data_IF_171402553841
#
_entry.id   IF_171402553841
#
_cell.length_a   1.000
_cell.length_b   1.000
_cell.length_c   1.000
_cell.angle_alpha   90.00
_cell.angle_beta   90.00
_cell.angle_gamma   90.00
#
_symmetry.space_group_name_H-M   'P 1'
#
loop_
_entity.id
_entity.type
_entity.pdbx_description
1 polymer ?
#
# COMPACT_ATOMS: atom_id res chain seq x y z
N UNK A 1 9.29 26.63 -23.25
CA UNK A 1 8.15 26.68 -22.75
C UNK A 1 8.06 25.69 -21.72
N UNK A 2 7.79 25.88 -19.96
CA UNK A 2 7.70 25.31 -18.91
C UNK A 2 7.07 23.75 -19.24
N UNK A 3 8.06 23.41 -18.45
CA UNK A 3 8.17 21.49 -18.93
C UNK A 3 7.14 21.28 -17.55
N UNK A 4 6.50 20.53 -18.54
CA UNK A 4 5.32 19.54 -17.46
C UNK A 4 5.99 18.40 -16.31
N UNK A 5 5.62 18.47 -15.47
CA UNK A 5 6.17 17.57 -14.02
C UNK A 5 5.62 16.65 -13.37
N UNK A 6 5.60 15.52 -13.77
CA UNK A 6 4.71 14.76 -12.74
C UNK A 6 5.40 13.87 -11.96
N UNK A 7 5.62 13.68 -10.11
CA UNK A 7 6.31 12.60 -9.21
C UNK A 7 5.26 12.03 -8.62
N UNK A 8 5.78 10.60 -8.65
CA UNK A 8 5.13 9.46 -8.32
C UNK A 8 5.97 9.41 -6.68
N UNK A 9 4.95 9.40 -6.16
CA UNK A 9 5.14 8.72 -4.64
C UNK A 9 6.20 7.04 -4.79
N UNK A 10 7.05 6.93 -3.89
CA UNK A 10 8.10 5.47 -3.53
C UNK A 10 6.33 5.36 -2.78
N UNK A 11 6.08 4.93 -2.07
CA UNK A 11 5.25 4.56 -1.06
C UNK A 11 3.93 3.79 -2.05
N UNK A 12 3.55 4.26 -2.76
CA UNK A 12 2.84 3.75 -4.08
C UNK A 12 2.78 2.43 -4.69
N UNK A 13 1.64 1.55 -4.20
CA UNK A 13 1.61 0.36 -4.57
C UNK A 13 2.10 -0.38 -5.38
N UNK A 14 2.36 0.61 -6.89
CA UNK A 14 2.61 0.38 -8.22
C UNK A 14 3.29 1.92 -8.57
N UNK A 15 4.89 1.00 -8.85
CA UNK A 15 5.29 1.77 -10.06
C UNK A 15 5.25 1.99 -11.40
N UNK A 16 5.48 3.43 -11.67
CA UNK A 16 5.14 3.80 -13.31
C UNK A 16 6.52 3.69 -14.01
N UNK A 17 6.34 3.18 -14.78
CA UNK A 17 8.21 3.57 -16.50
C UNK A 17 7.27 4.30 -17.56
N UNK A 18 8.21 5.31 -18.09
CA UNK A 18 7.87 5.63 -19.27
C UNK A 18 7.92 4.81 -20.79
N UNK A 19 6.99 4.60 -21.23
CA UNK A 19 6.74 3.55 -22.56
C UNK A 19 8.66 4.07 -23.31
N UNK A 20 8.43 5.42 -23.64
CA UNK A 20 9.02 6.31 -24.75
C UNK A 20 10.41 6.29 -24.25
N UNK A 21 11.17 5.60 -23.00
CA UNK A 21 12.76 5.99 -22.86
C UNK A 21 13.51 5.54 -23.71
N UNK A 22 14.53 7.24 -23.88
CA UNK A 22 15.63 7.09 -24.41
C UNK A 22 16.29 5.57 -24.64
N UNK A 23 16.69 5.32 -25.44
CA UNK A 23 17.37 3.77 -25.53
C UNK A 23 18.80 4.27 -24.73
N UNK A 24 19.23 3.78 -23.75
CA UNK A 24 20.36 3.91 -23.05
C UNK A 24 20.58 3.11 -23.61
N UNK A 25 22.41 3.46 -24.15
CA UNK A 25 23.43 2.69 -24.57
C UNK A 25 23.42 1.38 -23.56
N UNK A 26 23.69 0.41 -24.58
CA UNK A 26 23.54 -0.90 -24.31
C UNK A 26 24.15 -1.71 -22.99
N UNK A 27 25.22 -0.99 -22.68
CA UNK A 27 25.97 -1.07 -21.78
C UNK A 27 25.92 -0.50 -20.17
N UNK A 28 25.13 0.73 -20.05
CA UNK A 28 24.98 1.54 -19.24
C UNK A 28 23.96 0.83 -18.11
N UNK A 29 24.18 1.15 -16.96
CA UNK A 29 23.10 0.45 -15.63
C UNK A 29 22.29 0.31 -15.48
N UNK A 30 21.26 0.21 -16.03
CA UNK A 30 19.45 0.34 -15.60
C UNK A 30 19.55 0.68 -14.43
N UNK A 31 18.78 1.67 -13.98
CA UNK A 31 18.82 1.93 -12.33
C UNK A 31 17.34 1.52 -11.84
N UNK A 32 16.96 1.16 -10.90
CA UNK A 32 16.02 0.70 -10.27
C UNK A 32 14.68 1.60 -10.36
N UNK A 33 15.00 2.80 -10.69
CA UNK A 33 14.03 4.40 -10.19
C UNK A 33 13.51 4.45 -11.81
N UNK A 34 14.05 4.00 -12.88
CA UNK A 34 13.99 3.74 -14.21
C UNK A 34 13.28 3.04 -14.86
N UNK A 35 14.04 1.83 -14.45
CA UNK A 35 13.44 0.43 -15.13
C UNK A 35 12.98 -0.73 -14.06
N UNK A 36 11.90 -1.06 -14.66
CA UNK A 36 11.43 -2.20 -13.70
C UNK A 36 12.00 -3.67 -13.46
N UNK A 37 12.10 -4.35 -12.85
CA UNK A 37 12.59 -5.58 -12.66
C UNK A 37 12.55 -6.50 -13.71
N UNK A 38 11.77 -6.68 -14.67
CA UNK A 38 11.80 -7.55 -16.34
C UNK A 38 12.38 -6.50 -16.83
N UNK A 39 12.82 -5.12 -16.69
CA UNK A 39 14.12 -4.64 -17.84
C UNK A 39 15.67 -4.31 -16.96
N UNK A 40 15.55 -4.80 -15.90
CA UNK A 40 17.11 -4.99 -15.09
C UNK A 40 17.52 -6.05 -15.28
N UNK A 41 16.94 -7.27 -15.78
CA UNK A 41 17.73 -8.71 -16.35
C UNK A 41 19.34 -8.63 -16.61
N UNK A 42 19.96 -9.88 -16.05
CA UNK A 42 21.44 -9.62 -16.47
C UNK A 42 21.42 -11.49 -16.98
N UNK A 43 22.32 -11.38 -17.47
CA UNK A 43 22.08 -12.74 -18.82
C UNK A 43 22.55 -13.87 -17.89
N UNK A 44 23.01 -13.82 -16.62
CA UNK A 44 23.61 -14.66 -15.91
C UNK A 44 22.81 -14.85 -14.42
N UNK A 45 21.92 -14.47 -13.89
CA UNK A 45 21.00 -14.01 -13.07
C UNK A 45 20.01 -15.21 -13.31
N UNK A 46 19.25 -16.37 -12.71
CA UNK A 46 18.21 -16.79 -12.76
C UNK A 46 16.90 -16.01 -13.02
N UNK A 47 16.42 -15.98 -14.41
CA UNK A 47 14.90 -15.47 -14.18
C UNK A 47 13.60 -16.00 -13.33
N UNK A 48 13.77 -15.16 -11.86
CA UNK A 48 12.67 -15.39 -11.13
C UNK A 48 11.65 -14.74 -12.31
N UNK A 49 10.54 -14.54 -12.44
CA UNK A 49 9.16 -14.30 -13.12
C UNK A 49 8.25 -13.51 -11.89
N UNK A 50 8.82 -12.67 -11.53
CA UNK A 50 7.51 -11.86 -10.26
C UNK A 50 6.32 -11.25 -11.05
N UNK A 51 5.01 -11.59 -11.11
CA UNK A 51 4.18 -10.75 -11.23
C UNK A 51 3.77 -10.41 -9.82
N UNK A 52 3.15 -8.89 -9.82
CA UNK A 52 1.66 -8.12 -8.62
C UNK A 52 1.06 -9.16 -8.81
N UNK A 53 0.49 -8.97 -7.58
CA UNK A 53 -0.75 -10.84 -7.16
C UNK A 53 -1.65 -9.51 -6.88
N UNK A 54 -2.84 -9.53 -7.11
CA UNK A 54 -4.19 -9.20 -6.45
C UNK A 54 -5.57 -9.50 -6.63
N UNK A 55 -6.24 -9.53 -5.88
CA UNK A 55 -7.64 -10.11 -6.02
C UNK A 55 -8.78 -8.98 -6.43
N UNK A 56 -9.91 -9.31 -7.17
CA UNK A 56 -10.86 -9.03 -7.47
C UNK A 56 -11.92 -7.67 -6.13
N UNK A 57 -11.42 -8.62 -4.78
CA UNK A 57 -11.81 -7.53 -3.98
C UNK A 57 -10.91 -6.56 -3.30
N UNK A 58 -9.96 -6.26 -3.93
CA UNK A 58 -9.09 -5.63 -3.81
C UNK A 58 -9.13 -4.02 -4.50
N UNK A 59 -9.14 -3.19 -4.09
CA UNK A 59 -8.95 -1.62 -4.58
C UNK A 59 -7.14 -1.40 -4.78
N UNK A 60 -6.83 -1.06 -6.21
CA UNK A 60 -5.34 -0.45 -5.60
C UNK A 60 -5.77 1.12 -6.05
N UNK A 61 -4.98 1.66 -5.15
CA UNK A 61 -5.19 2.83 -4.66
C UNK A 61 -3.91 4.08 -5.16
N UNK A 62 -3.80 4.96 -5.57
CA UNK A 62 -2.53 5.50 -6.32
C UNK A 62 -2.60 7.38 -5.92
N UNK A 63 -1.62 7.91 -5.77
CA UNK A 63 -1.35 9.26 -5.76
C UNK A 63 -0.15 9.75 -6.46
N UNK A 64 -0.04 10.76 -6.96
CA UNK A 64 0.41 11.57 -7.66
C UNK A 64 0.59 13.26 -7.64
N UNK A 65 1.60 13.48 -7.88
CA UNK A 65 2.01 15.46 -7.64
C UNK A 65 2.24 15.71 -9.20
N UNK A 66 1.28 16.66 -9.99
CA UNK A 66 1.34 17.30 -10.91
C UNK A 66 1.12 18.61 -11.26
N UNK A 67 1.88 19.09 -12.27
CA UNK A 67 1.38 20.44 -12.50
C UNK A 67 0.72 20.78 -13.66
N UNK A 68 0.29 19.69 -14.59
CA UNK A 68 -0.84 19.89 -15.65
C UNK A 68 -1.92 18.60 -15.24
N UNK A 69 -2.85 18.87 -16.51
CA UNK A 69 -4.16 18.24 -16.63
C UNK A 69 -4.67 17.90 -17.70
N UNK A 70 -5.07 17.19 -18.80
CA UNK A 70 -5.18 15.37 -17.85
C UNK A 70 -4.65 14.78 -17.66
N UNK A 71 -4.47 13.72 -16.61
CA UNK A 71 -4.35 12.82 -16.49
C UNK A 71 -5.54 11.27 -16.59
N UNK A 72 -4.78 10.13 -17.02
CA UNK A 72 -5.96 9.21 -17.04
C UNK A 72 -5.21 7.94 -16.50
N UNK A 73 -5.30 6.97 -15.92
CA UNK A 73 -5.45 6.24 -15.11
C UNK A 73 -5.98 4.81 -15.39
N UNK A 74 -5.53 4.20 -16.80
CA UNK A 74 -6.52 2.31 -16.93
C UNK A 74 -5.69 1.66 -16.61
N UNK A 75 -6.85 0.43 -16.19
CA UNK A 75 -6.71 -0.98 -16.29
C UNK A 75 -6.32 -1.72 -17.44
N UNK A 76 -5.51 -1.92 -18.22
CA UNK A 76 -5.21 -2.53 -19.35
C UNK A 76 -5.06 -4.15 -19.43
N UNK A 77 -5.67 -4.88 -20.02
CA UNK A 77 -5.65 -6.49 -20.62
C UNK A 77 -4.28 -6.73 -21.28
N UNK A 78 -4.18 -7.73 -21.79
CA UNK A 78 -3.02 -8.59 -22.26
C UNK A 78 -2.69 -8.17 -23.55
N UNK A 79 -3.56 -7.36 -24.04
CA UNK A 79 -3.52 -7.00 -25.40
C UNK A 79 -3.70 -5.56 -25.66
N UNK A 80 -3.68 -4.69 -24.51
CA UNK A 80 -3.03 -3.09 -24.31
C UNK A 80 -4.57 -2.47 -24.25
N UNK A 81 -5.76 -3.69 -24.44
CA UNK A 81 -7.07 -2.74 -24.58
C UNK A 81 -7.50 -2.23 -23.16
N UNK A 82 -8.04 -0.81 -22.93
CA UNK A 82 -8.28 -0.52 -21.62
C UNK A 82 -9.70 -1.15 -21.39
N UNK A 83 -9.65 -1.82 -20.15
CA UNK A 83 -11.11 -2.28 -19.56
C UNK A 83 -11.75 -1.46 -18.79
N UNK A 84 -10.97 -0.56 -17.75
CA UNK A 84 -11.36 0.19 -17.12
C UNK A 84 -10.32 1.72 -17.28
N UNK A 85 -11.04 2.89 -17.44
CA UNK A 85 -10.41 4.17 -17.26
C UNK A 85 -11.11 5.19 -16.54
N UNK A 86 -10.11 5.54 -15.85
CA UNK A 86 -10.65 6.35 -15.23
C UNK A 86 -9.78 7.66 -14.93
N UNK A 87 -10.30 9.13 -15.03
CA UNK A 87 -9.85 10.42 -14.86
C UNK A 87 -9.43 10.39 -13.63
N UNK A 88 -7.63 11.01 -13.66
CA UNK A 88 -6.99 11.48 -12.00
C UNK A 88 -7.88 12.44 -11.66
N UNK A 89 -8.41 12.34 -10.10
CA UNK A 89 -9.28 13.84 -9.74
C UNK A 89 -8.22 14.29 -8.95
N UNK A 90 -7.98 15.69 -9.67
CA UNK A 90 -7.21 16.87 -8.86
C UNK A 90 -7.58 17.33 -7.84
N UNK A 91 -6.75 16.79 -6.10
CA UNK A 91 -7.43 17.38 -5.33
C UNK A 91 -6.55 18.83 -4.73
N UNK A 92 -5.77 18.38 -3.35
CA UNK A 92 -5.23 19.63 -2.35
C UNK A 92 -3.77 20.30 -3.25
N UNK A 93 -3.80 21.67 -3.54
CA UNK A 93 -2.40 21.73 -3.88
C UNK A 93 -1.43 21.26 -3.02
N UNK A 94 -0.39 21.23 -3.54
CA UNK A 94 0.81 20.79 -2.92
C UNK A 94 1.96 22.29 -2.00
N UNK A 95 1.82 22.11 -0.57
CA UNK A 95 2.17 22.99 0.19
C UNK A 95 3.83 23.03 -0.03
N UNK A 96 4.50 22.17 -0.42
CA UNK A 96 5.96 22.17 -0.97
C UNK A 96 6.08 22.48 -1.89
N UNK A 97 5.84 22.26 -2.80
CA UNK A 97 5.88 22.47 -4.45
C UNK A 97 5.07 23.72 -4.68
N UNK A 98 4.93 24.24 -5.13
CA UNK A 98 4.17 26.06 -5.61
C UNK A 98 3.78 25.39 -7.50
N UNK A 99 2.79 25.46 -7.62
CA UNK A 99 2.35 25.15 -8.76
C UNK A 99 1.54 23.27 -9.44
N UNK A 100 2.25 22.26 -8.30
CA UNK A 100 1.56 21.57 -8.64
C UNK A 100 0.63 20.96 -7.71
N UNK A 101 -0.37 19.59 -8.30
CA UNK A 101 -1.71 19.86 -7.25
C UNK A 101 -1.49 17.79 -7.31
N UNK A 102 -1.70 17.63 -6.08
CA UNK A 102 -1.90 15.94 -5.49
C UNK A 102 -3.35 15.68 -6.40
N UNK A 103 -2.79 14.66 -7.21
CA UNK A 103 -3.68 13.91 -7.99
C UNK A 103 -4.09 11.93 -6.77
N UNK A 104 -5.64 11.64 -7.54
CA UNK A 104 -5.70 10.25 -7.12
C UNK A 104 -6.23 9.63 -7.50
N UNK A 105 -6.42 8.74 -7.59
CA UNK A 105 -6.89 7.38 -8.96
C UNK A 105 -7.50 6.22 -7.67
N UNK A 106 -8.21 5.56 -7.85
CA UNK A 106 -8.92 4.28 -6.72
C UNK A 106 -9.73 3.45 -8.11
N UNK A 107 -9.14 2.06 -8.24
CA UNK A 107 -9.35 1.15 -9.39
C UNK A 107 -9.96 -0.02 -8.47
N UNK A 108 -11.44 0.21 -8.50
CA UNK A 108 -11.80 -1.06 -8.00
C UNK A 108 -11.66 -2.25 -8.63
N UNK A 109 -11.49 -3.42 -8.33
CA UNK A 109 -10.94 -4.74 -9.17
C UNK A 109 -12.51 -5.78 -8.90
N UNK A 110 -13.52 -5.04 -8.58
CA UNK A 110 -14.91 -6.41 -8.26
C UNK A 110 -15.05 -6.73 -9.51
N UNK A 111 -15.04 -6.15 -10.74
CA UNK A 111 -15.42 -6.76 -11.70
C UNK A 111 -15.14 -7.16 -13.06
N UNK A 112 -13.41 -7.44 -12.31
CA UNK A 112 -12.67 -7.77 -13.39
C UNK A 112 -12.16 -9.40 -12.96
N UNK A 113 -12.41 -9.83 -14.25
CA UNK A 113 -12.06 -11.09 -14.79
C UNK A 113 -10.97 -11.69 -14.08
N UNK A 114 -10.45 -12.79 -13.71
CA UNK A 114 -9.54 -13.89 -13.44
C UNK A 114 -8.33 -13.44 -14.75
N UNK A 115 -6.83 -12.67 -14.59
CA UNK A 115 -6.37 -12.57 -15.51
C UNK A 115 -5.05 -11.71 -15.33
N UNK A 116 -3.91 -11.54 -16.67
CA UNK A 116 -3.55 -10.80 -16.52
C UNK A 116 -3.63 -9.61 -17.15
N UNK A 117 -3.07 -8.51 -16.34
CA UNK A 117 -3.69 -7.16 -16.47
C UNK A 117 -1.90 -5.86 -16.18
N UNK A 118 -2.56 -4.87 -17.37
CA UNK A 118 -1.11 -3.92 -16.11
C UNK A 118 -2.29 -2.43 -16.11
N UNK A 119 -1.20 -1.74 -15.06
CA UNK A 119 -1.92 -0.31 -15.38
C UNK A 119 -1.18 0.49 -16.45
N UNK A 120 -1.85 1.50 -16.94
CA UNK A 120 -1.79 2.65 -17.93
C UNK A 120 -1.65 3.82 -17.35
N UNK A 121 -0.72 4.69 -17.73
CA UNK A 121 -0.89 6.10 -16.98
C UNK A 121 -0.67 7.23 -18.42
N UNK A 122 -1.78 7.62 -18.50
CA UNK A 122 -2.10 8.80 -20.16
C UNK A 122 -1.95 9.54 -19.68
N UNK A 123 -0.58 10.93 -20.14
CA UNK A 123 -0.16 12.02 -19.87
C UNK A 123 -0.61 12.84 -20.60
N UNK A 124 -1.08 14.09 -20.34
CA UNK A 124 -1.49 15.10 -21.52
C UNK A 124 -2.45 14.12 -22.62
N UNK A 125 -2.64 15.32 -23.47
CA UNK A 125 -4.13 15.22 -24.72
C UNK A 125 -2.87 15.36 -26.12
N UNK A 126 -3.76 15.10 -27.04
CA UNK A 126 -2.96 15.42 -28.60
C UNK A 126 -1.72 15.04 -28.57
N UNK A 127 -0.83 15.10 -29.40
CA UNK A 127 0.66 14.90 -29.88
C UNK A 127 1.80 14.93 -29.35
N UNK A 128 0.98 15.46 -28.37
CA UNK A 128 2.29 15.30 -27.26
C UNK A 128 2.30 14.31 -25.60
N UNK A 129 1.32 13.48 -25.85
CA UNK A 129 0.67 12.86 -24.77
C UNK A 129 1.96 11.78 -24.98
N UNK A 130 1.94 11.55 -23.45
CA UNK A 130 2.94 10.56 -23.09
C UNK A 130 2.13 9.08 -22.47
N UNK A 131 2.72 8.16 -22.11
CA UNK A 131 2.70 6.80 -21.81
C UNK A 131 3.41 6.56 -21.13
N UNK A 132 2.57 6.14 -19.47
CA UNK A 132 3.97 5.26 -18.46
C UNK A 132 2.84 3.70 -18.58
N UNK A 133 4.05 2.91 -18.21
CA UNK A 133 3.62 1.61 -17.65
C UNK A 133 3.83 1.48 -16.26
N UNK A 134 2.66 0.61 -15.54
CA UNK A 134 3.11 -0.57 -14.61
C UNK A 134 3.52 -1.29 -14.94
N UNK A 135 3.69 -2.14 -14.14
CA UNK A 135 4.46 -3.87 -14.08
C UNK A 135 3.57 -4.86 -14.21
N UNK A 136 3.71 -5.99 -15.00
CA UNK A 136 2.12 -6.69 -15.22
C UNK A 136 2.21 -7.55 -14.05
N UNK A 137 0.40 -7.72 -13.78
CA UNK A 137 0.24 -8.19 -12.66
C UNK A 137 -1.30 -9.20 -12.78
N UNK A 138 -1.21 -10.02 -11.89
CA UNK A 138 -2.19 -11.19 -12.23
C UNK A 138 -3.61 -10.87 -11.08
N UNK A 139 -4.67 -10.52 -11.32
CA UNK A 139 -5.80 -10.48 -10.79
C UNK A 139 -6.61 -11.39 -10.74
N UNK A 140 -6.54 -12.12 -9.14
CA UNK A 140 -7.37 -13.58 -9.07
C UNK A 140 -8.96 -13.29 -8.87
N UNK A 141 -10.28 -14.01 -9.13
CA UNK A 141 -11.45 -13.83 -8.66
C UNK A 141 -11.86 -15.08 -7.01
N UNK A 142 -10.48 -16.00 -7.55
CA UNK A 142 -10.62 -16.74 -6.58
C UNK A 142 -9.54 -16.80 -5.32
N UNK A 143 -9.58 -16.66 -4.22
CA UNK A 143 -8.31 -16.22 -3.01
C UNK A 143 -7.51 -16.85 -3.03
N UNK A 144 -6.59 -16.13 -3.29
CA UNK A 144 -4.86 -16.51 -3.12
C UNK A 144 -4.20 -17.11 -2.33
N UNK A 145 -3.95 -18.39 -2.36
CA UNK A 145 -3.57 -19.17 -1.01
C UNK A 145 -1.91 -18.40 -0.65
N UNK A 146 -1.58 -18.59 0.36
CA UNK A 146 -0.12 -18.40 0.39
C UNK A 146 0.32 -16.88 0.20
N UNK A 147 -0.97 -15.68 0.26
CA UNK A 147 -0.56 -14.21 -0.03
C UNK A 147 -0.94 -13.27 1.24
N UNK A 148 -0.48 -12.29 1.70
CA UNK A 148 -0.67 -10.95 2.58
C UNK A 148 -1.37 -10.15 1.98
N UNK A 149 -2.45 -9.58 2.57
CA UNK A 149 -2.67 -7.78 1.76
C UNK A 149 -2.49 -7.18 3.10
N UNK A 150 -1.49 -6.11 2.48
CA UNK A 150 -1.28 -4.99 3.46
C UNK A 150 -1.71 -3.85 2.95
N UNK A 151 -1.82 -3.44 4.42
CA UNK A 151 -2.86 -2.20 4.33
C UNK A 151 -1.60 -1.00 5.19
N UNK A 152 -2.01 0.32 4.38
CA UNK A 152 -0.89 0.79 5.49
C UNK A 152 -1.19 2.31 4.96
N UNK A 153 -0.99 3.04 5.97
CA UNK A 153 -1.42 5.13 6.41
C UNK A 153 -0.79 5.47 7.05
N UNK A 154 -0.62 6.64 6.98
CA UNK A 154 -0.03 7.29 8.02
C UNK A 154 -1.04 8.44 8.51
N UNK A 155 -0.92 8.32 9.96
CA UNK A 155 -1.39 9.50 10.82
C UNK A 155 -1.53 11.10 10.11
N UNK A 156 -0.23 10.94 10.14
CA UNK A 156 0.30 12.25 9.25
C UNK A 156 -0.24 12.57 8.10
N UNK A 157 -0.72 13.97 7.92
CA UNK A 157 -1.84 14.49 7.27
C UNK A 157 -0.47 14.33 5.32
N UNK A 158 0.40 14.74 5.43
CA UNK A 158 1.66 14.52 4.77
C UNK A 158 2.51 13.57 5.20
N UNK A 159 3.10 12.76 4.43
CA UNK A 159 4.45 12.15 4.36
C UNK A 159 4.81 11.13 3.39
N UNK A 160 6.02 11.11 3.16
CA UNK A 160 6.77 10.77 1.83
C UNK A 160 6.08 11.01 0.48
N UNK A 161 5.61 12.16 0.45
CA UNK A 161 5.06 12.89 -0.79
C UNK A 161 3.50 12.42 -0.84
N UNK A 162 3.31 11.52 -0.31
CA UNK A 162 1.56 11.21 -0.16
C UNK A 162 0.58 12.03 0.59
N UNK A 163 -0.79 12.38 0.22
CA UNK A 163 -1.25 12.98 1.65
C UNK A 163 -2.74 11.47 1.64
N UNK A 164 -2.46 11.44 3.12
CA UNK A 164 -3.18 10.71 3.57
C UNK A 164 -4.82 10.93 4.00
N UNK A 165 -5.06 12.29 4.66
CA UNK A 165 -6.60 13.48 4.39
C UNK A 165 -7.33 12.49 3.84
N UNK A 166 -8.09 11.75 4.60
CA UNK A 166 -9.73 11.69 3.87
C UNK A 166 -8.83 10.29 2.78
N UNK A 167 -7.97 9.60 2.91
CA UNK A 167 -8.12 8.58 2.09
C UNK A 167 -7.92 7.27 2.51
N UNK A 168 -8.73 6.15 1.98
CA UNK A 168 -8.47 5.24 2.95
C UNK A 168 -7.46 3.90 2.69
N UNK A 169 -5.90 4.86 3.25
CA UNK A 169 -4.69 3.54 3.28
C UNK A 169 -4.48 3.13 1.51
N UNK A 170 -3.30 2.90 1.25
CA UNK A 170 -3.03 2.11 0.25
C UNK A 170 -3.33 0.59 0.53
N UNK A 171 -3.50 -0.60 -0.49
CA UNK A 171 -3.26 -1.83 -0.60
C UNK A 171 -2.10 -2.37 -1.02
N UNK A 172 -1.59 -3.30 -0.47
CA UNK A 172 -0.71 -4.24 -1.51
C UNK A 172 -0.91 -5.66 -1.21
N UNK A 173 -0.93 -6.68 -1.79
CA UNK A 173 -1.00 -8.01 -2.23
C UNK A 173 0.59 -8.45 -2.48
N UNK A 174 0.86 -8.93 -1.73
CA UNK A 174 2.17 -9.78 -1.58
C UNK A 174 2.58 -11.42 -1.23
N UNK A 175 3.37 -12.56 -1.77
CA UNK A 175 3.54 -13.73 -1.20
C UNK A 175 4.03 -13.54 0.08
N UNK A 176 3.39 -14.28 0.47
CA UNK A 176 3.58 -14.33 2.29
C UNK A 176 2.71 -15.09 3.47
N UNK A 177 3.58 -15.49 4.40
CA UNK A 177 2.70 -15.85 5.38
C UNK A 177 2.92 -15.38 6.90
N UNK A 178 2.11 -15.77 7.83
CA UNK A 178 2.08 -15.62 8.89
C UNK A 178 2.21 -16.89 10.02
N UNK A 179 3.36 -17.08 10.27
CA UNK A 179 3.72 -18.18 11.32
C UNK A 179 3.21 -17.91 13.03
N UNK A 180 2.19 -18.09 12.97
CA UNK A 180 1.55 -18.57 14.75
C UNK A 180 1.64 -19.54 15.21
N UNK A 181 2.28 -20.72 14.54
CA UNK A 181 3.10 -21.91 15.31
C UNK A 181 4.07 -21.24 16.18
N UNK A 182 4.73 -20.32 15.56
CA UNK A 182 6.04 -19.92 16.26
C UNK A 182 6.09 -18.54 16.86
N UNK A 183 4.93 -18.22 17.29
CA UNK A 183 4.73 -17.31 17.81
C UNK A 183 5.32 -16.92 19.36
N UNK A 184 6.13 -15.87 19.86
CA UNK A 184 6.87 -16.29 21.19
C UNK A 184 6.53 -14.75 21.89
N UNK A 185 6.44 -14.72 23.63
CA UNK A 185 5.64 -13.44 24.35
C UNK A 185 6.90 -12.98 24.76
N UNK A 186 7.34 -11.93 24.57
CA UNK A 186 8.25 -11.15 25.29
C UNK A 186 7.79 -10.09 26.21
N UNK A 187 7.87 -10.66 27.44
CA UNK A 187 7.96 -9.67 28.98
C UNK A 187 8.25 -8.65 28.60
N UNK A 188 7.72 -7.70 28.40
CA UNK A 188 8.23 -5.86 29.13
C UNK A 188 7.37 -5.56 30.57
N UNK A 189 8.98 -6.22 31.34
CA UNK A 189 8.60 -5.64 32.54
C UNK A 189 9.79 -4.32 33.04
N UNK A 190 8.99 -3.47 33.80
CA UNK A 190 9.50 -2.29 34.58
C UNK A 190 9.57 -2.93 36.22
N UNK A 191 10.58 -2.73 36.35
CA UNK A 191 11.44 -3.43 37.44
C UNK A 191 11.77 -1.83 38.69
N UNK A 192 11.12 -1.63 39.86
CA UNK A 192 11.89 -0.63 40.87
C UNK A 192 12.54 -1.14 41.76
N UNK A 193 13.90 -0.71 42.00
CA UNK A 193 14.68 -1.38 43.16
C UNK A 193 14.78 -0.34 44.04
N UNK A 194 13.95 -0.65 44.77
CA UNK A 194 13.81 0.13 46.09
C UNK A 194 14.66 -0.70 47.55
N UNK A 195 15.73 -0.03 47.63
CA UNK A 195 16.99 -0.25 48.48
C UNK A 195 17.69 -1.56 48.32
N UNK A 196 18.54 -1.66 49.33
CA UNK A 196 19.62 -2.45 48.53
C UNK A 196 20.01 -3.56 47.60
N UNK A 197 19.08 -4.48 48.11
CA UNK A 197 18.55 -6.07 46.98
C UNK A 197 17.09 -6.50 46.91
N UNK A 198 16.00 -5.79 46.81
CA UNK A 198 14.54 -5.89 46.41
C UNK A 198 14.59 -4.99 45.38
N UNK A 199 13.97 -6.41 43.98
CA UNK A 199 13.54 -5.90 42.77
C UNK A 199 12.43 -5.99 43.35
N UNK A 200 11.27 -4.88 43.20
CA UNK A 200 10.11 -5.13 42.92
C UNK A 200 9.63 -4.89 41.66
N UNK A 201 8.86 -5.95 40.94
CA UNK A 201 8.34 -5.98 39.02
C UNK A 201 6.93 -4.95 39.28
N UNK A 202 7.15 -3.69 38.91
CA UNK A 202 5.35 -2.38 38.90
C UNK A 202 5.03 -2.56 37.59
N UNK A 203 4.67 -3.50 36.80
CA UNK A 203 4.36 -3.96 35.66
C UNK A 203 4.65 -4.89 34.70
N UNK A 204 4.25 -5.88 34.31
CA UNK A 204 4.78 -6.44 33.58
C UNK A 204 3.52 -7.13 32.26
N UNK A 205 3.99 -6.34 30.99
CA UNK A 205 2.94 -6.75 29.79
C UNK A 205 3.41 -7.51 28.66
N UNK A 206 2.64 -9.23 28.26
CA UNK A 206 3.42 -9.24 27.08
C UNK A 206 2.76 -9.33 26.28
N UNK A 207 3.19 -8.65 24.71
CA UNK A 207 3.40 -8.48 23.49
C UNK A 207 3.04 -9.65 23.00
N UNK A 208 2.32 -10.41 21.93
CA UNK A 208 2.80 -11.71 21.31
C UNK A 208 3.90 -10.69 20.11
N UNK A 209 4.83 -11.65 19.80
CA UNK A 209 5.43 -11.54 18.76
C UNK A 209 5.73 -12.65 17.65
N UNK A 210 4.99 -12.35 16.31
CA UNK A 210 4.94 -13.33 15.18
C UNK A 210 5.93 -12.94 14.43
N UNK A 211 6.48 -14.41 13.62
CA UNK A 211 7.30 -14.12 12.60
C UNK A 211 6.53 -13.87 11.31
N UNK A 212 6.52 -12.90 10.34
CA UNK A 212 5.90 -12.62 9.14
C UNK A 212 6.99 -12.44 8.61
N UNK A 213 7.03 -13.95 7.23
CA UNK A 213 7.95 -13.75 5.80
C UNK A 213 7.17 -13.94 4.51
N UNK A 214 7.82 -12.91 3.67
CA UNK A 214 6.93 -12.09 2.62
C UNK A 214 8.16 -12.82 1.84
N UNK A 215 7.67 -12.89 0.49
CA UNK A 215 8.62 -13.69 -0.74
C UNK A 215 8.50 -15.10 -0.49
N UNK A 216 8.38 -16.21 0.86
CA UNK A 216 9.14 -17.30 0.98
C UNK A 216 7.67 -18.16 1.17
N UNK A 217 7.64 -19.56 0.89
CA UNK A 217 6.72 -20.32 1.35
C UNK A 217 7.39 -20.98 3.08
N UNK A 218 6.22 -21.89 3.41
CA UNK A 218 6.35 -22.50 4.93
C UNK A 218 7.50 -23.85 4.75
N UNK A 219 7.65 -24.36 3.32
CA UNK A 219 8.71 -25.14 2.97
C UNK A 219 10.14 -24.55 3.31
N UNK A 220 10.73 -23.35 3.10
CA UNK A 220 11.81 -22.99 3.83
C UNK A 220 12.72 -22.70 2.47
N UNK A 221 11.28 -22.77 0.90
CA UNK A 221 12.72 -22.87 0.07
C UNK A 221 11.91 -21.14 -0.54
N UNK A 222 12.84 -20.21 -1.49
CA UNK A 222 12.92 -18.93 -2.31
C UNK A 222 12.08 -19.85 -3.15
N UNK A 223 10.37 -19.81 -3.26
CA UNK A 223 9.47 -20.31 -4.62
C UNK A 223 9.46 -19.11 -5.23
N UNK A 224 9.03 -17.87 -4.46
CA UNK A 224 7.92 -16.82 -5.24
C UNK A 224 9.52 -16.04 -5.36
N UNK A 225 9.94 -15.81 -4.05
CA UNK A 225 10.92 -14.58 -4.05
C UNK A 225 10.43 -13.04 -4.39
N UNK A 226 10.73 -11.95 -3.80
CA UNK A 226 10.54 -10.52 -4.26
C UNK A 226 11.69 -9.59 -4.99
N UNK A 227 10.88 -8.84 -5.53
CA UNK A 227 12.16 -7.66 -6.55
C UNK A 227 12.29 -6.89 -5.47
N UNK A 228 13.49 -6.54 -5.80
CA UNK A 228 14.27 -4.97 -4.68
C UNK A 228 12.99 -3.88 -4.42
N UNK A 229 12.69 -4.10 -5.61
CA UNK A 229 11.43 -2.70 -5.71
C UNK A 229 10.35 -3.18 -4.33
N UNK A 230 9.92 -4.00 -4.64
CA UNK A 230 8.85 -5.01 -3.61
C UNK A 230 9.28 -4.19 -2.00
N UNK A 231 10.59 -5.37 -2.14
CA UNK A 231 10.86 -5.12 -0.72
C UNK A 231 11.41 -3.81 0.11
N UNK A 232 11.94 -3.15 -0.82
CA UNK A 232 11.93 -2.03 -0.58
C UNK A 232 10.78 -0.85 0.05
N UNK A 233 9.76 -1.16 -1.09
CA UNK A 233 8.74 -0.75 -0.48
C UNK A 233 8.04 -0.95 0.52
N UNK A 234 8.24 -2.30 1.04
CA UNK A 234 7.57 -2.83 2.43
C UNK A 234 8.59 -2.95 3.54
N UNK A 235 9.19 -2.13 3.53
CA UNK A 235 10.64 -1.92 4.50
C UNK A 235 9.75 -0.45 4.78
N UNK A 236 9.55 0.54 3.73
CA UNK A 236 9.03 2.12 3.76
C UNK A 236 7.39 2.40 4.15
N UNK A 237 6.72 0.71 3.87
CA UNK A 237 5.60 1.00 5.04
C UNK A 237 5.39 0.34 6.47
N UNK A 238 6.16 -0.24 6.80
CA UNK A 238 6.47 -0.66 8.09
C UNK A 238 7.08 1.10 8.63
N UNK A 239 7.77 2.22 8.09
CA UNK A 239 8.15 3.10 8.59
C UNK A 239 7.02 4.14 8.77
N UNK A 240 5.60 3.57 8.61
CA UNK A 240 4.32 4.74 8.77
C UNK A 240 3.56 4.13 9.85
N UNK A 241 2.55 4.76 10.33
CA UNK A 241 1.97 5.06 11.96
C UNK A 241 1.33 3.63 12.00
N UNK A 242 0.57 3.34 10.59
CA UNK A 242 -0.55 2.22 10.65
C UNK A 242 -0.11 1.46 9.67
N UNK A 243 -0.01 -0.07 9.63
CA UNK A 243 0.27 -1.06 8.91
C UNK A 243 -0.82 -1.88 9.35
N UNK A 244 -1.35 -2.79 8.70
CA UNK A 244 -2.39 -3.71 8.93
C UNK A 244 -1.89 -5.12 7.69
N UNK A 245 -2.16 -6.42 8.04
CA UNK A 245 -2.24 -7.62 7.51
C UNK A 245 -3.13 -8.35 7.55
N UNK A 246 -3.77 -8.20 6.46
CA UNK A 246 -4.81 -9.42 6.33
C UNK A 246 -5.92 -8.36 7.07
N UNK A 247 -6.17 -7.42 7.43
CA UNK A 247 -7.00 -6.92 7.91
C UNK A 247 -6.58 -6.63 9.89
N UNK A 248 -5.46 -7.08 10.19
CA UNK A 248 -5.04 -6.86 11.64
C UNK A 248 -3.59 -5.95 11.73
N UNK A 249 -3.74 -5.00 12.84
CA UNK A 249 -2.65 -4.32 12.90
C UNK A 249 -1.26 -5.33 13.24
N UNK A 250 -0.21 -4.85 12.90
CA UNK A 250 1.49 -5.31 13.00
C UNK A 250 1.73 -3.93 13.15
N UNK A 251 3.05 -4.20 13.91
CA UNK A 251 4.12 -3.23 14.23
C UNK A 251 5.50 -3.44 13.86
N UNK A 252 6.13 -3.37 13.80
CA UNK A 252 7.63 -3.77 13.46
C UNK A 252 8.33 -3.28 14.58
N UNK A 253 8.99 -3.82 15.96
CA UNK A 253 9.33 -3.40 16.94
C UNK A 253 10.82 -2.14 16.27
N UNK A 254 10.99 -1.18 17.30
CA UNK A 254 12.05 0.20 16.70
C UNK A 254 13.73 -1.20 16.50
N UNK A 255 13.59 -1.57 17.32
CA UNK A 255 14.96 -2.51 17.45
C UNK A 255 14.87 -3.63 16.31
N UNK A 256 13.77 -3.95 15.26
CA UNK A 256 14.66 -4.84 14.71
C UNK A 256 14.05 -4.32 13.29
N UNK A 257 14.79 -5.12 12.42
CA UNK A 257 14.89 -4.55 10.59
C UNK A 257 14.67 -6.36 10.15
N UNK A 258 13.99 -6.38 9.30
CA UNK A 258 14.02 -7.32 8.07
C UNK A 258 15.29 -8.06 8.27
N UNK A 259 14.94 -9.53 7.96
CA UNK A 259 16.15 -10.31 7.76
C UNK A 259 15.91 -10.98 6.25
N UNK A 260 16.93 -10.23 5.30
CA UNK A 260 17.23 -10.63 3.92
C UNK A 260 17.64 -12.33 3.87
N UNK A 261 16.64 -13.08 3.13
CA UNK A 261 16.84 -14.49 2.45
C UNK A 261 17.04 -14.13 1.27
N UNK A 262 18.17 -14.84 0.40
CA UNK A 262 18.37 -14.76 -0.94
C UNK A 262 19.57 -16.12 -0.99
N UNK A 263 19.09 -16.32 -2.61
CA UNK A 263 19.81 -17.65 -3.03
C UNK A 263 20.86 -17.00 -4.09
N UNK A 264 22.38 -17.26 -4.03
CA UNK A 264 23.05 -17.38 -5.03
C UNK A 264 22.65 -17.61 -6.36
N UNK A 265 22.85 -16.71 -7.18
CA UNK A 265 22.05 -16.84 -8.75
C UNK A 265 20.88 -16.32 -9.13
N UNK A 266 20.05 -16.02 -7.96
CA UNK A 266 18.76 -15.36 -8.09
C UNK A 266 18.79 -13.86 -7.69
N UNK A 267 17.39 -13.34 -8.37
CA UNK A 267 17.58 -11.77 -8.57
C UNK A 267 16.52 -11.39 -7.47
N UNK A 268 15.86 -12.62 -7.33
CA UNK A 268 14.06 -12.18 -6.02
C UNK A 268 14.85 -12.66 -4.59
N UNK A 269 14.50 -11.99 -3.81
CA UNK A 269 14.95 -12.35 -2.48
C UNK A 269 13.50 -12.44 -1.45
N UNK A 270 13.72 -12.85 -0.50
CA UNK A 270 12.59 -13.26 0.84
C UNK A 270 12.92 -12.37 1.94
N UNK A 271 12.05 -11.85 2.44
CA UNK A 271 12.30 -11.19 3.70
C UNK A 271 11.02 -11.82 4.92
N UNK A 272 11.75 -11.68 6.37
CA UNK A 272 11.20 -12.22 7.05
C UNK A 272 11.36 -10.81 8.43
N UNK A 273 10.13 -10.68 8.81
CA UNK A 273 9.94 -9.80 10.01
C UNK A 273 9.63 -10.42 11.21
N UNK A 274 9.78 -10.18 12.66
CA UNK A 274 9.51 -10.43 13.92
C UNK A 274 8.36 -9.38 14.24
N UNK A 275 7.47 -9.46 13.74
CA UNK A 275 6.50 -8.36 14.29
C UNK A 275 5.36 -8.60 15.55
N UNK A 276 5.37 -7.68 16.14
CA UNK A 276 3.72 -7.03 17.18
C UNK A 276 2.97 -6.85 17.15
N UNK A 277 1.43 -7.49 17.10
CA UNK A 277 0.24 -7.12 17.31
C UNK A 277 -0.15 -6.10 18.13
N UNK A 278 -0.45 -5.31 16.66
CA UNK A 278 -0.94 -3.70 17.38
C UNK A 278 -2.08 -3.88 18.18
N UNK A 279 -2.38 -3.66 19.04
CA UNK A 279 -3.51 -3.56 20.00
C UNK A 279 -3.75 -5.04 20.29
N UNK A 280 -3.54 -5.53 21.42
CA UNK A 280 -3.77 -6.98 21.71
C UNK A 280 -5.35 -6.52 23.37
N UNK A 281 -6.01 -5.57 23.00
CA UNK A 281 -7.25 -5.66 24.09
C UNK A 281 -7.88 -6.47 23.59
N UNK A 282 -7.77 -7.35 24.69
CA UNK A 282 -8.68 -8.76 24.99
C UNK A 282 -10.26 -9.08 24.37
N UNK A 283 -10.76 -7.91 23.24
CA UNK A 283 -12.21 -8.44 23.10
C UNK A 283 -12.17 -9.04 21.61
N UNK A 284 -12.32 -10.26 21.03
CA UNK A 284 -13.35 -10.01 19.91
C UNK A 284 -14.37 -9.44 19.96
N UNK A 285 -14.02 -8.43 18.46
CA UNK A 285 -15.59 -7.76 18.69
C UNK A 285 -15.90 -8.17 17.20
N UNK A 286 -16.42 -9.34 17.89
CA UNK A 286 -18.00 -10.20 16.85
C UNK A 286 -18.48 -8.50 16.73
N UNK A 287 -18.30 -8.26 15.28
CA UNK A 287 -19.81 -7.13 14.57
C UNK A 287 -20.18 -8.83 14.57
N UNK A 288 -21.52 -8.44 14.57
CA UNK A 288 -22.80 -9.15 14.51
C UNK A 288 -23.23 -8.86 13.00
N UNK A 289 -23.67 -9.64 12.05
CA UNK A 289 -24.10 -9.19 10.06
C UNK A 289 -25.60 -8.49 11.36
N UNK A 290 -25.85 -7.42 10.96
CA UNK A 290 -26.78 -6.49 11.57
C UNK A 290 -27.51 -6.63 10.27
N UNK A 291 -29.04 -6.44 10.16
CA UNK A 291 -29.87 -6.27 9.32
C UNK A 291 -29.55 -5.12 8.87
N UNK A 292 -28.83 -4.72 7.82
CA UNK A 292 -29.16 -3.23 7.31
C UNK A 292 -29.89 -2.36 7.41
N UNK A 293 -31.46 -2.71 7.40
CA UNK A 293 -32.65 -2.17 7.50
C UNK A 293 -32.91 -1.78 8.88
N UNK A 294 -32.62 -1.88 9.85
CA UNK A 294 -32.70 -1.54 11.37
C UNK A 294 -31.39 0.00 11.56
N UNK A 295 -32.60 0.78 11.20
CA UNK A 295 -31.86 2.02 11.34
C UNK A 295 -32.29 2.64 12.82
N UNK A 296 -30.98 3.17 13.52
CA UNK A 296 -31.76 3.94 14.66
C UNK A 296 -31.71 5.03 14.34
N UNK A 297 -33.02 6.08 14.71
CA UNK A 297 -32.98 7.35 14.28
C UNK A 297 -32.76 7.95 15.48
N UNK A 298 -31.71 8.69 15.20
CA UNK A 298 -31.12 9.98 16.01
C UNK A 298 -31.13 11.61 15.49
N UNK A 299 -32.37 12.23 15.82
CA UNK A 299 -32.38 13.43 15.29
C UNK A 299 -31.55 14.39 16.39
N UNK A 300 -30.61 15.52 16.17
CA UNK A 300 -29.69 16.39 16.66
C UNK A 300 -30.22 17.54 15.67
N UNK A 301 -30.63 18.69 15.57
CA UNK A 301 -30.50 19.73 15.20
C UNK A 301 -29.19 20.86 15.40
N UNK A 302 -28.36 20.89 14.84
CA UNK A 302 -27.21 21.93 15.08
C UNK A 302 -27.70 22.96 14.22
N UNK A 303 -28.07 24.11 14.58
CA UNK A 303 -28.38 25.79 13.73
C UNK A 303 -26.70 26.02 13.92
N UNK A 304 -26.03 26.05 12.71
CA UNK A 304 -24.64 26.96 12.70
C UNK A 304 -24.78 27.57 11.46
N UNK A 305 -24.91 28.50 11.42
CA UNK A 305 -24.02 29.79 10.03
C UNK A 305 -23.51 29.43 8.91
N UNK A 306 -24.08 29.52 8.21
CA UNK A 306 -23.22 29.24 6.81
C UNK A 306 -22.22 30.66 6.51
N UNK A 307 -20.96 30.11 5.94
CA UNK A 307 -20.22 31.03 5.50
C UNK A 307 -19.85 29.96 4.25
N UNK A 308 -19.96 30.40 2.97
CA UNK A 308 -19.01 30.28 1.58
C UNK A 308 -19.92 29.46 0.98
N UNK A 309 -19.36 29.89 -0.81
CA UNK A 309 -20.28 29.59 -1.80
C UNK A 309 -20.46 28.24 -2.33
N UNK A 310 -21.57 27.67 -2.71
CA UNK A 310 -22.32 26.45 -2.93
C UNK A 310 -22.57 26.16 -4.66
N UNK A 311 -22.15 27.38 -5.39
CA UNK A 311 -22.35 27.45 -6.29
C UNK A 311 -21.87 26.50 -7.93
N UNK A 312 -21.22 25.27 -7.67
CA UNK A 312 -20.39 24.34 -7.81
C UNK A 312 -21.12 22.65 -7.24
N UNK A 313 -21.88 22.68 -6.33
CA UNK A 313 -22.05 21.39 -5.62
C UNK A 313 -22.57 20.47 -6.59
N UNK A 314 -22.34 19.93 -7.69
CA UNK A 314 -22.78 18.88 -7.99
C UNK A 314 -23.12 17.67 -6.65
N UNK A 315 -24.23 17.29 -6.32
CA UNK A 315 -24.88 15.86 -5.60
C UNK A 315 -23.66 15.39 -4.92
N UNK A 316 -23.61 14.91 -3.75
CA UNK A 316 -23.20 13.84 -2.98
C UNK A 316 -24.50 14.26 -1.45
N UNK A 317 -24.81 13.09 -1.59
CA UNK A 317 -25.98 12.81 -0.61
C UNK A 317 -24.82 12.18 0.34
N UNK A 318 -24.14 12.25 1.29
CA UNK A 318 -23.67 11.55 2.72
C UNK A 318 -22.97 12.52 3.28
N UNK A 319 -23.42 12.60 4.93
CA UNK A 319 -22.22 12.93 5.33
C UNK A 319 -22.38 11.56 6.65
N UNK A 320 -20.95 10.82 6.48
CA UNK A 320 -20.69 9.88 7.06
C UNK A 320 -19.98 10.57 8.57
N UNK A 321 -20.80 10.08 9.46
CA UNK A 321 -20.94 10.50 11.47
C UNK A 321 -20.10 9.61 11.60
N UNK A 322 -18.37 9.83 11.84
CA UNK A 322 -17.40 8.64 12.55
C UNK A 322 -17.84 9.32 14.26
N UNK A 323 -18.21 7.86 14.66
CA UNK A 323 -17.70 8.03 16.11
C UNK A 323 -19.09 8.48 17.28
N UNK A 324 -20.16 7.14 17.55
CA UNK A 324 -20.68 6.96 18.46
C UNK A 324 -20.43 6.26 19.83
N UNK A 325 -19.64 6.74 20.82
CA UNK A 325 -19.50 5.51 21.84
C UNK A 325 -20.58 5.62 23.02
N UNK A 326 -20.87 4.21 22.77
CA UNK A 326 -22.31 4.47 23.97
C UNK A 326 -21.69 3.46 25.06
N UNK A 327 -21.26 3.78 26.02
CA UNK A 327 -21.18 3.45 27.45
C UNK A 327 -21.92 1.70 28.15
#
# INVERSE_FOLDING_TARGET
MPDNIITTPLINPLPYYAEDRAAEAPYLTKHIDQFGHFDRRRPWLQNGCFRWLWMTSDIIRQQFIADFSPIVVELCDRYNQPIISLPAQAGIQNKFIPGTYFFKSEISLAEVPTGIYRCRRVLGSGDTQVTEYGPWMYISEEPLLETILVEYSSSKDFDKDCIFKNFSGFQLRVPGFIDYDKQTRNKKKESYRNQTYTSTTLSSRSVPKVPVSFGLTPTSKIQFGLPTEVTDLIELIFELDTVSLDGKPFVLPDDQSFEFTETAGFRLRGMTGVMETGLNRYSRVRTIAGDPNKRLLSSITVDAQVFEDVSNAGSSNAVPVDRVIIQ
#
